data_IF_637215570041
#
_entry.id   IF_637215570041
#
_cell.length_a   1.000
_cell.length_b   1.000
_cell.length_c   1.000
_cell.angle_alpha   90.00
_cell.angle_beta   90.00
_cell.angle_gamma   90.00
#
_symmetry.space_group_name_H-M   'P 1'
#
loop_
_entity.id
_entity.type
_entity.pdbx_description
1 polymer ?
#
# COMPACT_ATOMS: atom_id res chain seq x y z
N UNK A 1 12.69 15.39 -0.28
CA UNK A 1 13.24 14.27 0.71
C UNK A 1 11.72 13.72 1.80
N UNK A 2 11.70 14.30 2.64
CA UNK A 2 10.19 13.89 3.29
C UNK A 2 9.56 13.41 2.70
N UNK A 3 8.22 13.97 1.89
CA UNK A 3 8.07 13.08 1.38
C UNK A 3 8.14 11.46 0.72
N UNK A 4 9.09 11.10 0.42
CA UNK A 4 10.09 10.15 -0.28
C UNK A 4 10.63 9.50 0.89
N UNK A 5 10.27 10.27 1.88
CA UNK A 5 10.98 9.21 3.35
C UNK A 5 9.25 8.91 4.42
N UNK A 6 8.63 9.45 3.77
CA UNK A 6 7.09 9.57 4.80
C UNK A 6 7.37 9.82 6.24
N UNK A 7 7.68 10.94 6.25
CA UNK A 7 7.47 11.46 7.44
C UNK A 7 7.29 13.14 7.31
N UNK A 8 6.19 13.01 6.56
CA UNK A 8 5.00 14.11 6.34
C UNK A 8 4.30 14.79 7.53
N UNK A 9 3.85 13.74 8.76
CA UNK A 9 3.22 13.76 9.50
C UNK A 9 2.22 13.54 8.96
N UNK A 10 1.43 13.15 7.71
CA UNK A 10 0.79 12.77 7.26
C UNK A 10 0.30 10.99 7.70
N UNK A 11 -0.55 10.61 8.05
CA UNK A 11 -0.80 9.13 7.84
C UNK A 11 -1.36 8.48 6.61
N UNK A 12 -1.34 6.93 6.44
CA UNK A 12 -2.09 6.43 5.66
C UNK A 12 -3.48 6.92 5.47
N UNK A 13 -3.62 6.83 3.99
CA UNK A 13 -4.85 7.76 3.13
C UNK A 13 -5.57 7.06 2.41
N UNK A 14 -4.89 5.92 1.88
CA UNK A 14 -5.18 4.85 0.81
C UNK A 14 -7.27 4.99 0.44
N UNK A 15 -7.78 4.64 1.55
CA UNK A 15 -9.09 5.02 1.34
C UNK A 15 -9.79 5.48 0.83
N UNK A 16 -9.31 6.84 0.84
CA UNK A 16 -9.58 8.30 -0.50
C UNK A 16 -9.32 7.67 -2.02
N UNK A 17 -8.89 6.01 -2.35
CA UNK A 17 -8.81 5.98 -3.83
C UNK A 17 -10.26 5.41 -4.14
N UNK A 18 -11.28 4.98 -3.57
CA UNK A 18 -12.59 4.17 -3.49
C UNK A 18 -13.25 5.58 -4.03
N UNK A 19 -13.21 6.77 -4.17
CA UNK A 19 -13.78 7.58 -4.40
C UNK A 19 -12.97 9.01 -5.47
N UNK A 20 -11.64 9.58 -4.44
CA UNK A 20 -11.07 10.60 -5.45
C UNK A 20 -10.13 10.43 -6.71
N UNK A 21 -10.78 10.81 -7.51
CA UNK A 21 -10.01 10.63 -8.52
C UNK A 21 -9.68 11.86 -9.91
N UNK A 22 -9.99 11.36 -11.15
CA UNK A 22 -9.09 12.48 -11.67
C UNK A 22 -7.52 12.52 -11.96
N UNK A 23 -7.13 13.97 -11.68
CA UNK A 23 -6.00 14.06 -11.99
C UNK A 23 -4.52 14.23 -10.72
N UNK A 24 -3.37 13.77 -10.99
CA UNK A 24 -2.71 13.66 -9.64
C UNK A 24 -2.57 15.05 -8.77
N UNK A 25 -2.64 16.15 -9.84
CA UNK A 25 -2.77 17.37 -9.34
C UNK A 25 -3.94 17.66 -7.92
N UNK A 26 -5.37 17.22 -8.47
CA UNK A 26 -6.51 17.14 -7.55
C UNK A 26 -6.23 16.53 -6.15
N UNK A 27 -5.79 15.19 -6.37
CA UNK A 27 -5.21 14.26 -5.46
C UNK A 27 -4.38 15.41 -4.48
N UNK A 28 -3.41 16.40 -4.54
CA UNK A 28 -2.60 16.90 -4.22
C UNK A 28 -3.23 18.23 -3.55
N UNK A 29 -4.21 18.32 -4.58
CA UNK A 29 -4.76 19.11 -3.38
C UNK A 29 -5.94 19.00 -2.23
N UNK A 30 -6.12 17.80 -2.72
CA UNK A 30 -6.98 17.06 -1.94
C UNK A 30 -6.38 16.64 -0.63
N UNK A 31 -4.82 16.41 -0.58
CA UNK A 31 -3.83 15.96 0.33
C UNK A 31 -3.63 17.32 1.91
N UNK A 32 -3.88 18.31 0.81
CA UNK A 32 -3.74 19.78 1.19
C UNK A 32 -4.69 19.75 2.66
N UNK A 33 -6.25 19.28 2.58
CA UNK A 33 -7.04 19.61 3.63
C UNK A 33 -6.84 17.99 4.83
N UNK A 34 -5.93 17.27 4.66
CA UNK A 34 -6.03 16.34 5.30
C UNK A 34 -5.00 16.19 6.48
N UNK A 35 -5.68 16.42 8.37
CA UNK A 35 -4.97 16.44 8.89
C UNK A 35 -4.01 15.13 9.40
N UNK A 36 -2.70 15.81 10.00
CA UNK A 36 -1.57 14.77 10.56
C UNK A 36 -1.77 14.57 11.83
N UNK A 37 -0.95 13.31 11.46
CA UNK A 37 -1.22 12.62 13.33
C UNK A 37 -0.26 12.36 14.16
N UNK A 38 0.91 12.99 12.93
CA UNK A 38 2.03 13.13 13.73
C UNK A 38 2.74 14.79 13.26
N UNK A 39 3.70 15.10 13.88
CA UNK A 39 4.57 16.38 13.94
C UNK A 39 5.26 16.37 12.48
N UNK A 40 5.68 17.37 11.96
CA UNK A 40 6.60 16.97 10.50
C UNK A 40 7.68 16.53 11.20
N UNK A 41 8.35 15.21 10.45
CA UNK A 41 10.00 14.86 10.35
C UNK A 41 9.52 13.96 11.89
N UNK A 42 8.63 13.89 12.75
CA UNK A 42 8.58 13.39 13.98
C UNK A 42 8.38 11.83 13.57
N UNK A 43 8.30 11.28 12.94
CA UNK A 43 7.70 9.30 12.95
C UNK A 43 7.90 9.08 11.49
N UNK A 44 8.09 8.39 11.05
CA UNK A 44 7.45 7.30 10.04
C UNK A 44 5.84 6.85 9.39
N UNK A 45 5.51 7.81 8.69
CA UNK A 45 3.72 7.36 8.28
C UNK A 45 4.17 6.75 7.06
N UNK A 46 3.62 5.47 6.26
CA UNK A 46 3.89 4.96 4.96
C UNK A 46 2.61 5.41 4.41
N UNK A 47 2.75 6.24 3.39
CA UNK A 47 1.72 7.22 2.48
C UNK A 47 2.38 7.33 1.07
N UNK A 48 1.66 6.27 0.48
CA UNK A 48 1.03 6.68 -1.16
C UNK A 48 1.14 7.72 -1.63
N UNK A 49 -0.02 8.40 -1.23
CA UNK A 49 -0.39 9.64 -1.50
C UNK A 49 0.87 11.11 -1.81
N UNK A 50 1.84 10.43 -1.08
CA UNK A 50 2.84 11.57 -0.90
C UNK A 50 3.99 11.19 -2.03
N UNK A 51 3.83 9.68 -2.94
CA UNK A 51 4.75 9.39 -3.95
C UNK A 51 3.63 10.19 -5.27
N UNK A 52 2.30 10.11 -5.02
CA UNK A 52 1.78 10.47 -6.64
C UNK A 52 1.65 12.09 -6.64
N UNK A 53 1.86 12.70 -5.22
CA UNK A 53 2.15 14.30 -5.60
C UNK A 53 3.81 14.20 -5.76
N UNK A 54 4.87 13.32 -5.45
CA UNK A 54 6.01 13.33 -5.99
C UNK A 54 5.95 13.19 -7.51
N UNK A 55 5.35 12.44 -7.58
CA UNK A 55 5.22 12.36 -9.43
C UNK A 55 4.61 13.41 -10.10
N UNK A 56 3.47 13.90 -9.47
CA UNK A 56 3.18 14.75 -10.02
C UNK A 56 4.43 16.36 -10.12
N UNK A 57 4.84 16.18 -9.12
CA UNK A 57 6.06 16.95 -8.92
C UNK A 57 6.75 17.34 -10.10
N UNK A 58 7.60 16.10 -10.63
CA UNK A 58 8.15 15.60 -11.68
C UNK A 58 7.72 15.92 -12.90
N UNK A 59 6.38 15.74 -13.41
CA UNK A 59 5.42 16.34 -14.37
C UNK A 59 6.02 17.91 -14.62
N UNK A 60 5.72 18.16 -13.56
CA UNK A 60 5.75 20.33 -13.51
C UNK A 60 7.08 20.44 -13.52
N UNK A 61 7.94 19.69 -13.09
CA UNK A 61 9.40 20.23 -13.26
C UNK A 61 10.21 19.87 -14.57
N UNK A 62 9.38 18.95 -15.35
CA UNK A 62 9.67 19.12 -16.96
C UNK A 62 8.95 19.30 -17.46
N UNK A 63 8.04 20.48 -17.77
CA UNK A 63 7.24 21.23 -18.67
C UNK A 63 6.32 20.02 -18.77
N UNK A 64 5.64 19.34 -18.11
CA UNK A 64 4.20 18.71 -18.56
C UNK A 64 4.75 17.00 -18.89
N UNK A 65 5.97 16.60 -19.14
CA UNK A 65 6.02 15.27 -19.24
C UNK A 65 5.75 14.35 -18.40
N UNK A 66 4.89 13.54 -18.58
CA UNK A 66 4.26 12.48 -17.60
C UNK A 66 5.28 11.99 -17.65
N UNK A 67 4.80 11.48 -15.60
CA UNK A 67 5.61 10.79 -15.05
C UNK A 67 6.46 8.81 -15.81
N UNK A 68 5.56 8.29 -16.15
CA UNK A 68 5.34 7.77 -17.09
C UNK A 68 6.33 7.65 -17.83
N UNK A 69 6.31 8.23 -18.89
CA UNK A 69 7.32 8.74 -19.98
C UNK A 69 9.07 9.20 -19.51
N UNK A 70 8.85 9.76 -18.51
CA UNK A 70 10.19 9.81 -17.23
C UNK A 70 10.88 8.56 -17.34
N UNK A 71 9.45 8.33 -16.54
CA UNK A 71 10.23 6.83 -15.84
C UNK A 71 10.80 5.34 -17.17
N UNK A 72 9.90 5.52 -18.16
CA UNK A 72 10.40 4.77 -19.46
C UNK A 72 11.62 5.15 -19.90
N UNK A 73 12.16 6.23 -19.91
CA UNK A 73 13.46 7.29 -20.90
C UNK A 73 14.55 7.05 -19.90
N UNK A 74 14.39 7.27 -18.71
CA UNK A 74 15.01 7.56 -17.61
C UNK A 74 15.65 6.17 -16.71
N UNK A 75 14.87 5.51 -16.88
CA UNK A 75 14.88 4.05 -16.17
C UNK A 75 14.91 2.80 -16.82
N UNK A 76 13.71 2.38 -17.56
CA UNK A 76 13.53 1.72 -18.43
C UNK A 76 14.39 0.86 -19.31
N UNK A 77 14.77 2.17 -20.48
CA UNK A 77 15.08 1.98 -21.57
C UNK A 77 16.74 2.20 -21.19
N UNK A 78 17.28 2.40 -19.85
CA UNK A 78 18.72 2.73 -19.81
C UNK A 78 18.70 1.32 -19.05
N UNK A 79 18.25 0.29 -18.41
CA UNK A 79 18.21 -1.21 -18.50
C UNK A 79 17.91 -1.99 -19.29
N UNK A 80 17.17 -1.76 -20.36
CA UNK A 80 16.96 -2.66 -21.54
C UNK A 80 15.16 -3.38 -21.22
N UNK A 81 14.60 -2.32 -20.20
CA UNK A 81 13.77 -3.44 -19.73
C UNK A 81 12.25 -3.35 -20.92
N UNK A 82 11.74 -4.33 -21.65
CA UNK A 82 11.16 -3.85 -22.48
C UNK A 82 9.70 -4.56 -22.17
N UNK A 83 9.41 -5.26 -21.04
CA UNK A 83 7.80 -5.17 -20.60
C UNK A 83 7.43 -4.54 -19.81
N UNK A 84 7.55 -3.05 -19.59
CA UNK A 84 7.45 -2.34 -18.57
C UNK A 84 5.76 -1.67 -19.01
N UNK A 85 4.87 -1.31 -18.36
CA UNK A 85 3.81 -1.33 -18.12
C UNK A 85 3.24 -0.13 -17.27
N UNK A 86 2.17 0.48 -17.64
CA UNK A 86 2.10 1.75 -16.57
C UNK A 86 -0.22 1.63 -16.36
N UNK A 87 -0.24 1.08 -15.38
CA UNK A 87 -1.27 1.17 -14.51
C UNK A 87 -2.52 2.32 -15.75
N UNK A 88 -3.28 2.11 -15.59
CA UNK A 88 -4.46 2.98 -15.71
C UNK A 88 -4.20 3.56 -17.53
N UNK A 89 -3.07 2.70 -18.48
CA UNK A 89 -2.89 3.41 -19.53
C UNK A 89 -3.52 2.63 -20.81
N UNK A 90 -4.46 3.16 -21.84
CA UNK A 90 -4.71 2.73 -22.80
C UNK A 90 -3.89 1.83 -23.23
N UNK A 91 -4.50 0.73 -23.74
CA UNK A 91 -4.16 -0.67 -25.14
C UNK A 91 -2.96 -1.14 -24.38
N UNK A 92 -2.66 -1.14 -23.22
CA UNK A 92 -1.21 -1.73 -22.05
C UNK A 92 -1.61 -3.49 -21.58
N UNK A 93 -2.95 -3.42 -22.02
CA UNK A 93 -2.99 -4.99 -21.29
C UNK A 93 -3.89 -5.83 -22.17
N UNK A 94 -4.53 -5.48 -23.43
CA UNK A 94 -6.42 -6.21 -23.98
C UNK A 94 -5.13 -7.03 -24.58
N UNK A 95 -4.03 -7.60 -24.78
CA UNK A 95 -3.46 -8.60 -25.54
C UNK A 95 -2.21 -9.22 -24.88
N UNK A 96 -1.98 -9.06 -24.05
CA UNK A 96 -0.51 -9.31 -23.41
C UNK A 96 -0.75 -10.94 -22.47
N UNK A 97 -0.09 -11.77 -22.41
CA UNK A 97 0.16 -12.78 -21.56
C UNK A 97 0.08 -12.10 -20.35
N UNK A 98 -0.44 -12.16 -19.38
CA UNK A 98 -0.08 -11.78 -17.76
C UNK A 98 -0.99 -12.47 -16.81
N UNK A 99 -0.34 -12.26 -15.61
CA UNK A 99 -0.98 -13.05 -14.42
C UNK A 99 -2.08 -12.42 -13.95
N UNK A 100 -2.76 -13.45 -13.84
CA UNK A 100 -4.37 -13.38 -13.40
C UNK A 100 -4.16 -12.56 -11.76
N UNK A 101 -5.19 -11.93 -11.32
CA UNK A 101 -4.72 -11.71 -9.68
C UNK A 101 -5.65 -12.64 -9.10
N UNK A 102 -4.97 -13.15 -7.76
CA UNK A 102 -5.62 -13.39 -6.57
C UNK A 102 -5.36 -13.26 -5.24
N UNK A 103 -6.40 -13.66 -4.72
CA UNK A 103 -6.51 -13.67 -3.10
C UNK A 103 -6.55 -14.95 -2.58
N UNK A 104 -5.67 -15.07 -1.13
CA UNK A 104 -5.77 -16.31 -0.89
C UNK A 104 -6.07 -15.83 0.74
N UNK A 105 -6.83 -17.20 1.36
CA UNK A 105 -7.24 -17.47 2.58
C UNK A 105 -6.82 -17.89 3.52
N UNK A 106 -5.75 -18.47 2.95
CA UNK A 106 -4.26 -19.46 3.55
C UNK A 106 -5.02 -21.09 2.91
N UNK A 107 -5.73 -21.35 2.45
CA UNK A 107 -6.47 -22.75 2.27
C UNK A 107 -6.78 -23.28 0.27
N UNK A 108 -7.67 -21.80 -0.46
CA UNK A 108 -7.22 -21.84 -1.46
C UNK A 108 -6.98 -19.99 -2.41
N UNK A 109 -7.12 -19.91 -3.23
CA UNK A 109 -6.60 -18.95 -4.32
C UNK A 109 -8.49 -18.51 -4.63
N UNK A 110 -8.64 -17.51 -4.55
CA UNK A 110 -9.58 -17.39 -5.21
C UNK A 110 -9.29 -15.82 -5.80
N UNK A 111 -10.27 -15.73 -7.42
CA UNK A 111 -9.50 -14.84 -8.76
C UNK A 111 -10.27 -13.63 -7.86
N UNK A 112 -9.42 -12.50 -7.91
CA UNK A 112 -10.03 -11.39 -7.53
C UNK A 112 -9.79 -10.35 -8.89
N UNK A 113 -10.82 -9.40 -8.65
CA UNK A 113 -11.06 -8.14 -9.79
C UNK A 113 -9.46 -6.98 -9.56
N UNK A 114 -8.99 -6.41 -10.63
CA UNK A 114 -7.89 -5.55 -10.78
C UNK A 114 -8.21 -4.05 -11.23
N UNK A 115 -8.12 -3.40 -9.95
CA UNK A 115 -8.02 -2.19 -10.24
C UNK A 115 -6.83 -1.50 -11.04
N UNK A 116 -7.31 -0.56 -12.28
CA UNK A 116 -6.28 -0.38 -13.27
C UNK A 116 -6.34 1.36 -13.48
N UNK A 117 -6.52 2.04 -11.66
CA UNK A 117 -6.28 3.95 -11.56
C UNK A 117 -4.96 4.11 -12.07
N UNK A 118 -4.74 5.27 -13.10
CA UNK A 118 -3.46 5.77 -13.41
C UNK A 118 -3.28 6.43 -12.63
N UNK A 119 -3.85 6.82 -11.26
CA UNK A 119 -3.44 8.01 -10.48
C UNK A 119 -2.30 7.40 -9.78
N UNK A 120 -2.30 6.18 -9.59
CA UNK A 120 -1.26 5.55 -8.77
C UNK A 120 -0.01 5.13 -8.95
N UNK A 121 -0.29 5.17 -10.36
CA UNK A 121 1.18 5.02 -10.90
C UNK A 121 2.46 5.27 -10.25
N UNK A 122 2.81 6.43 -9.88
CA UNK A 122 3.83 6.65 -8.95
C UNK A 122 3.97 6.00 -7.80
N UNK A 123 3.10 5.46 -7.06
CA UNK A 123 3.01 4.84 -5.92
C UNK A 123 3.29 3.43 -6.13
N UNK A 124 2.97 2.86 -7.06
CA UNK A 124 2.76 0.99 -7.40
C UNK A 124 2.34 0.78 -9.10
N UNK A 125 2.32 1.59 -9.76
CA UNK A 125 1.39 1.42 -11.11
C UNK A 125 2.68 0.84 -12.22
N UNK A 126 3.62 0.56 -12.07
CA UNK A 126 4.60 -0.07 -12.46
C UNK A 126 4.63 -1.95 -12.51
N UNK A 127 4.15 -2.08 -13.97
CA UNK A 127 4.02 -3.79 -14.15
C UNK A 127 4.97 -3.97 -15.15
N UNK A 128 5.46 -5.21 -14.64
CA UNK A 128 7.03 -5.68 -15.30
C UNK A 128 7.25 -7.32 -15.12
N UNK A 129 7.52 -8.27 -15.58
CA UNK A 129 8.07 -9.43 -15.73
C UNK A 129 9.20 -9.39 -14.81
N UNK A 130 9.25 -10.41 -13.86
CA UNK A 130 10.75 -10.77 -13.03
C UNK A 130 11.53 -10.57 -13.48
N UNK A 131 11.72 -11.00 -14.57
CA UNK A 131 13.22 -10.83 -15.80
C UNK A 131 13.69 -9.37 -15.59
N UNK A 132 12.87 -8.83 -15.71
CA UNK A 132 13.08 -7.16 -16.09
C UNK A 132 12.99 -6.42 -14.94
N UNK A 133 12.48 -6.92 -13.79
CA UNK A 133 12.45 -6.42 -12.61
C UNK A 133 13.57 -6.39 -12.10
N UNK A 134 14.37 -7.73 -12.11
CA UNK A 134 16.06 -8.55 -11.80
C UNK A 134 17.46 -7.22 -12.69
N UNK A 135 16.79 -6.69 -13.34
CA UNK A 135 17.99 -5.61 -14.34
C UNK A 135 17.71 -4.38 -13.35
N UNK A 136 16.36 -3.58 -12.34
CA UNK A 136 16.38 -3.02 -11.88
C UNK A 136 17.53 -3.04 -10.72
N UNK A 137 17.04 -4.14 -10.11
CA UNK A 137 17.30 -5.09 -8.20
C UNK A 137 19.18 -5.12 -8.54
N UNK A 138 19.96 -5.56 -9.77
CA UNK A 138 21.44 -5.41 -9.94
C UNK A 138 21.64 -4.31 -10.68
N UNK A 139 20.61 -3.52 -10.68
CA UNK A 139 21.55 -2.03 -10.95
C UNK A 139 21.88 -1.34 -9.87
N UNK A 140 20.68 -1.42 -8.97
CA UNK A 140 20.61 -1.06 -7.47
C UNK A 140 21.64 -1.54 -6.77
N UNK A 141 22.33 -3.29 -6.67
CA UNK A 141 23.09 -3.94 -5.58
C UNK A 141 24.55 -3.30 -6.20
N UNK A 142 24.27 -2.69 -7.83
CA UNK A 142 25.78 -2.14 -8.34
C UNK A 142 26.10 -0.80 -8.42
N UNK A 143 24.78 -0.04 -6.88
CA UNK A 143 25.42 1.31 -6.92
C UNK A 143 24.87 2.54 -8.08
N UNK A 144 23.74 1.87 -8.84
CA UNK A 144 23.21 2.38 -9.39
C UNK A 144 23.69 2.68 -10.81
N UNK A 145 24.32 1.49 -11.31
CA UNK A 145 25.07 1.31 -12.54
C UNK A 145 24.56 0.05 -13.22
N UNK A 146 24.05 0.63 -14.08
CA UNK A 146 23.54 -0.74 -15.57
C UNK A 146 24.42 -1.88 -15.78
N UNK A 147 24.23 -2.60 -16.74
CA UNK A 147 25.01 -3.89 -17.22
C UNK A 147 25.84 -3.06 -18.63
N UNK A 148 25.40 -2.27 -18.67
CA UNK A 148 25.94 -1.75 -19.95
C UNK A 148 26.66 -0.68 -19.16
N UNK A 149 27.12 -0.40 -17.98
CA UNK A 149 28.32 1.22 -17.21
C UNK A 149 27.63 2.15 -17.40
N UNK A 150 26.45 2.35 -18.32
CA UNK A 150 25.68 3.41 -17.60
C UNK A 150 25.48 3.54 -16.35
N UNK A 151 25.14 5.06 -15.66
CA UNK A 151 24.31 5.40 -14.72
C UNK A 151 23.16 5.62 -14.44
N UNK A 152 22.32 5.13 -14.03
CA UNK A 152 20.70 5.89 -13.67
C UNK A 152 20.86 6.62 -12.32
N UNK A 153 21.36 7.44 -11.60
CA UNK A 153 21.72 7.99 -10.91
C UNK A 153 23.42 8.40 -10.27
N UNK A 154 23.59 9.74 -9.49
CA UNK A 154 25.08 9.76 -9.20
C UNK A 154 25.03 8.67 -7.89
N UNK A 155 26.62 8.86 -7.46
CA UNK A 155 26.66 8.30 -6.55
C UNK A 155 26.29 8.99 -5.41
N UNK A 156 26.03 10.18 -5.02
CA UNK A 156 25.29 11.19 -3.84
C UNK A 156 23.88 10.46 -4.05
N UNK A 157 23.54 10.63 -5.08
CA UNK A 157 22.01 10.15 -4.98
C UNK A 157 21.86 8.60 -4.70
N UNK A 158 22.40 7.81 -5.29
CA UNK A 158 22.26 6.66 -4.53
C UNK A 158 22.50 6.63 -3.09
N UNK A 159 23.53 6.75 -2.44
CA UNK A 159 23.75 7.28 -1.52
C UNK A 159 23.18 7.87 -0.36
N UNK A 160 22.00 8.87 -1.12
CA UNK A 160 20.74 9.38 -0.53
C UNK A 160 19.45 8.59 -0.27
N UNK A 161 19.61 7.98 -1.38
CA UNK A 161 18.66 7.15 -1.36
C UNK A 161 18.50 5.61 -0.37
N UNK A 162 19.35 5.16 -0.16
CA UNK A 162 19.88 3.79 0.29
C UNK A 162 20.62 3.99 1.80
N UNK A 163 20.55 5.32 1.85
CA UNK A 163 20.47 5.56 3.33
C UNK A 163 19.77 5.99 4.32
N UNK A 164 19.30 5.34 5.76
CA UNK A 164 18.54 5.49 6.72
C UNK A 164 17.98 7.20 7.09
N UNK A 165 16.85 7.30 6.78
CA UNK A 165 16.24 8.79 7.18
C UNK A 165 15.32 8.63 8.54
N UNK A 166 14.60 8.04 8.46
CA UNK A 166 13.60 7.62 9.70
C UNK A 166 13.55 6.54 10.06
N UNK A 167 13.50 5.70 11.02
CA UNK A 167 13.33 4.84 12.05
C UNK A 167 12.25 4.24 11.21
N UNK A 168 11.96 2.79 10.67
CA UNK A 168 10.35 2.57 10.12
C UNK A 168 10.12 1.11 11.38
N UNK A 169 8.58 0.98 11.23
CA UNK A 169 8.54 0.03 12.39
C UNK A 169 8.43 -1.43 11.23
N UNK A 170 8.98 -1.53 10.10
CA UNK A 170 9.33 -2.61 9.89
C UNK A 170 9.32 -4.47 11.18
N UNK A 171 8.42 -4.89 11.56
CA UNK A 171 8.75 -6.01 12.71
C UNK A 171 9.60 -6.48 12.18
N UNK A 172 10.48 -6.55 13.33
CA UNK A 172 12.07 -7.65 13.32
C UNK A 172 11.39 -9.01 12.98
N UNK A 173 11.90 -9.37 12.15
CA UNK A 173 12.28 -11.05 11.68
C UNK A 173 13.70 -10.71 12.55
N UNK A 174 13.50 -11.92 13.44
CA UNK A 174 14.65 -12.38 13.96
C UNK A 174 16.05 -12.13 14.10
N UNK A 175 16.26 -11.69 12.34
CA UNK A 175 17.25 -11.88 12.17
C UNK A 175 17.32 -10.55 11.48
N UNK A 176 16.84 -9.40 11.33
CA UNK A 176 16.27 -8.29 10.85
C UNK A 176 16.42 -7.35 11.92
N UNK A 177 17.35 -6.29 11.95
CA UNK A 177 18.05 -5.59 12.72
C UNK A 177 17.74 -3.82 12.65
N UNK A 178 17.33 -2.89 13.20
CA UNK A 178 17.46 -1.12 12.92
C UNK A 178 17.23 -1.17 11.82
N UNK A 179 15.62 -1.56 11.50
CA UNK A 179 15.23 -0.78 10.16
C UNK A 179 14.58 0.41 9.91
N UNK A 180 15.39 1.19 9.13
CA UNK A 180 15.21 2.53 8.54
C UNK A 180 14.07 2.56 7.11
N UNK A 181 14.12 3.76 7.10
CA UNK A 181 13.37 4.07 5.76
C UNK A 181 14.38 5.09 5.42
N UNK A 182 14.40 5.03 3.69
CA UNK A 182 15.42 5.78 3.05
C UNK A 182 15.24 6.48 2.16
N UNK A 183 14.68 6.80 1.07
CA UNK A 183 13.93 7.48 -0.05
C UNK A 183 13.69 6.38 -0.93
N UNK A 184 12.34 6.11 -1.05
CA UNK A 184 11.96 4.85 -1.65
C UNK A 184 12.03 3.22 -1.19
N UNK A 185 12.95 3.34 -0.18
CA UNK A 185 13.60 1.80 0.42
C UNK A 185 14.24 1.70 1.86
N UNK A 186 13.60 0.62 2.19
CA UNK A 186 13.67 0.11 3.48
C UNK A 186 15.46 -0.05 3.69
N UNK A 187 15.38 0.43 4.89
CA UNK A 187 17.39 -0.70 5.25
C UNK A 187 17.48 -0.96 6.73
N UNK A 188 18.40 -1.71 6.61
CA UNK A 188 18.41 -2.75 8.17
C UNK A 188 19.54 -3.17 7.62
N UNK A 189 19.80 -4.38 8.81
CA UNK A 189 21.05 -5.56 8.99
C UNK A 189 20.35 -6.38 9.13
N UNK A 190 20.92 -7.61 8.25
CA UNK A 190 20.37 -9.31 8.12
C UNK A 190 21.70 -10.07 7.95
N UNK A 191 21.86 -10.85 9.15
CA UNK A 191 22.73 -11.65 9.18
C UNK A 191 23.84 -10.75 9.48
N UNK A 192 24.19 -9.28 9.97
CA UNK A 192 25.30 -8.64 10.09
C UNK A 192 25.76 -8.32 8.88
N UNK A 193 24.81 -8.02 7.40
CA UNK A 193 24.95 -7.52 6.33
C UNK A 193 23.77 -6.42 5.82
N UNK A 194 24.26 -5.58 5.03
CA UNK A 194 23.55 -3.96 5.21
C UNK A 194 22.58 -4.32 4.39
N UNK A 195 21.39 -4.58 4.43
CA UNK A 195 20.26 -4.89 3.20
C UNK A 195 19.61 -3.62 2.98
N UNK A 196 18.75 -3.49 1.72
CA UNK A 196 18.43 -2.24 1.16
C UNK A 196 16.93 -3.11 0.48
N UNK A 197 15.43 -2.88 1.45
CA UNK A 197 14.86 -3.79 0.05
C UNK A 197 13.35 -3.30 0.37
N UNK A 198 12.58 -3.68 -0.64
CA UNK A 198 11.06 -2.88 -0.49
C UNK A 198 10.02 -4.04 -1.02
N UNK A 199 8.86 -4.17 -0.25
CA UNK A 199 7.63 -5.17 -0.64
C UNK A 199 6.90 -4.02 -1.97
N UNK A 200 5.89 -5.05 -2.26
CA UNK A 200 4.92 -4.01 -2.97
C UNK A 200 3.11 -5.00 -2.94
N UNK A 201 2.49 -4.31 -2.52
CA UNK A 201 1.15 -5.02 -2.74
C UNK A 201 0.39 -4.03 -3.38
N UNK A 202 -0.72 -4.74 -3.73
CA UNK A 202 -1.61 -4.75 -4.74
C UNK A 202 -2.86 -5.90 -4.74
N UNK A 203 -4.07 -5.68 -5.27
CA UNK A 203 -5.22 -6.35 -5.52
C UNK A 203 -4.76 -7.30 -6.34
N UNK A 204 -4.65 -8.99 -5.29
CA UNK A 204 -3.82 -9.69 -6.29
C UNK A 204 -2.73 -9.96 -6.50
N UNK A 205 -1.68 -9.28 -6.20
CA UNK A 205 -0.71 -9.39 -6.08
C UNK A 205 0.53 -8.59 -5.31
N UNK A 206 1.67 -9.58 -5.07
CA UNK A 206 2.76 -9.08 -4.11
C UNK A 206 3.80 -9.61 -4.59
N UNK A 207 4.95 -8.46 -4.45
CA UNK A 207 6.08 -8.46 -4.59
C UNK A 207 7.67 -8.30 -3.84
N UNK A 208 8.66 -8.54 -3.65
CA UNK A 208 9.76 -8.52 -3.02
C UNK A 208 10.36 -8.30 -4.21
N UNK A 209 11.55 -7.32 -3.56
CA UNK A 209 12.43 -6.72 -4.08
C UNK A 209 13.77 -6.59 -2.87
N UNK A 210 15.10 -6.82 -3.27
CA UNK A 210 16.14 -6.06 -2.09
C UNK A 210 17.51 -6.92 -2.42
N UNK A 211 18.35 -6.02 -2.22
CA UNK A 211 19.98 -6.31 -2.55
C UNK A 211 20.99 -6.07 -1.02
N UNK A 212 21.58 -6.72 -1.23
CA UNK A 212 22.80 -6.20 -0.22
C UNK A 212 23.91 -5.28 -0.56
N UNK A 213 23.64 -4.24 0.23
CA UNK A 213 24.37 -2.98 0.03
C UNK A 213 26.37 -3.04 -0.01
N UNK A 214 26.84 -2.97 -1.25
CA UNK A 214 27.98 -3.11 -1.40
C UNK A 214 28.74 -4.58 -2.36
N UNK A 215 27.54 -5.19 -2.58
CA UNK A 215 27.72 -6.72 -3.16
C UNK A 215 26.96 -6.63 -4.19
N UNK A 216 27.54 -7.67 -5.14
CA UNK A 216 26.34 -7.51 -6.63
C UNK A 216 25.49 -8.74 -6.44
N UNK A 217 24.67 -8.91 -5.21
CA UNK A 217 24.18 -9.81 -4.85
C UNK A 217 22.02 -9.14 -4.45
N UNK A 218 21.13 -9.47 -5.07
CA UNK A 218 20.11 -9.13 -4.58
C UNK A 218 18.82 -10.40 -5.46
N UNK A 219 17.48 -10.07 -4.67
CA UNK A 219 16.30 -10.96 -4.93
C UNK A 219 14.62 -9.89 -5.42
N UNK A 220 14.57 -10.82 -6.46
CA UNK A 220 13.21 -10.15 -7.00
C UNK A 220 12.43 -11.05 -7.34
N UNK A 221 10.97 -11.00 -6.68
CA UNK A 221 10.01 -11.81 -6.57
C UNK A 221 8.47 -11.55 -7.32
N UNK A 222 7.83 -11.77 -7.76
CA UNK A 222 6.65 -11.78 -8.16
C UNK A 222 5.45 -12.44 -7.89
N UNK A 223 4.97 -12.69 -7.19
CA UNK A 223 3.49 -13.27 -6.98
C UNK A 223 2.06 -13.24 -7.48
N UNK A 224 1.56 -13.84 -8.27
CA UNK A 224 0.36 -13.45 -8.44
C UNK A 224 -0.81 -13.77 -7.39
N UNK A 225 -0.72 -13.29 -6.11
CA UNK A 225 -1.53 -13.41 -4.70
C UNK A 225 -1.32 -12.40 -4.36
N UNK A 226 -2.42 -11.94 -3.33
CA UNK A 226 -2.26 -10.99 -2.55
C UNK A 226 -1.85 -10.96 -1.33
N UNK A 227 -2.29 -10.42 0.00
CA UNK A 227 -2.17 -10.70 1.18
C UNK A 227 -1.53 -12.25 1.54
N UNK A 228 -0.30 -12.60 1.08
CA UNK A 228 -0.08 -14.29 1.74
C UNK A 228 1.38 -14.01 2.90
N UNK A 229 2.25 -15.25 3.53
CA UNK A 229 2.75 -15.43 4.33
C UNK A 229 4.08 -15.77 3.29
N UNK A 230 3.48 -16.33 2.16
CA UNK A 230 4.53 -17.04 1.07
C UNK A 230 5.05 -15.73 0.76
N UNK A 231 5.45 -14.53 0.53
CA UNK A 231 6.12 -13.48 0.27
C UNK A 231 7.04 -13.21 1.05
N UNK A 232 6.47 -13.09 2.41
CA UNK A 232 7.90 -12.94 3.67
C UNK A 232 8.79 -14.05 3.86
N UNK A 233 7.98 -15.12 3.59
CA UNK A 233 8.76 -16.05 3.93
C UNK A 233 10.11 -16.48 2.46
N UNK A 234 9.19 -16.55 1.42
CA UNK A 234 10.96 -16.24 0.44
C UNK A 234 11.77 -15.10 0.27
N UNK A 235 11.18 -13.96 0.66
CA UNK A 235 12.30 -13.15 1.66
C UNK A 235 13.08 -13.19 2.07
N UNK A 236 12.61 -13.84 3.75
CA UNK A 236 13.42 -14.42 4.61
C UNK A 236 14.35 -15.67 3.66
N UNK A 237 13.87 -16.52 2.96
CA UNK A 237 14.75 -17.61 1.98
C UNK A 237 15.62 -16.97 1.38
N UNK A 238 15.68 -16.03 0.65
CA UNK A 238 15.95 -15.14 -0.62
C UNK A 238 16.80 -14.63 0.52
N UNK A 239 17.42 -13.77 1.58
CA UNK A 239 18.13 -13.21 2.46
C UNK A 239 18.79 -14.38 3.50
N UNK A 240 18.23 -15.48 3.90
CA UNK A 240 19.51 -16.80 4.26
C UNK A 240 20.13 -17.13 3.40
N UNK A 241 19.48 -17.57 1.62
CA UNK A 241 20.44 -18.30 1.07
C UNK A 241 21.85 -16.93 0.48
N UNK A 242 21.65 -15.72 0.67
CA UNK A 242 22.27 -14.60 0.27
C UNK A 242 23.77 -14.06 1.48
N UNK A 243 23.15 -14.11 2.57
CA UNK A 243 24.09 -14.25 3.70
C UNK A 243 24.59 -15.11 4.19
N UNK A 244 24.02 -16.62 4.22
CA UNK A 244 24.56 -17.68 4.71
C UNK A 244 25.31 -19.17 4.12
N UNK A 245 24.05 -18.64 2.63
CA UNK A 245 24.93 -20.04 1.96
C UNK A 245 23.58 -21.10 2.41
N UNK A 246 22.59 -21.04 3.23
CA UNK A 246 21.54 -21.87 3.21
C UNK A 246 20.56 -21.57 4.23
N UNK A 247 19.36 -22.28 4.18
CA UNK A 247 18.20 -21.41 5.12
C UNK A 247 18.65 -22.14 6.65
N UNK A 248 18.27 -21.33 7.15
CA UNK A 248 18.62 -21.02 8.89
C UNK A 248 17.44 -21.70 9.69
N UNK A 249 16.31 -22.03 9.32
CA UNK A 249 15.12 -22.11 10.28
C UNK A 249 14.25 -22.88 9.49
N UNK A 250 13.39 -23.96 10.03
CA UNK A 250 12.03 -24.27 9.19
C UNK A 250 10.65 -23.10 8.77
N UNK A 251 10.78 -23.19 7.76
CA UNK A 251 9.50 -21.85 7.27
C UNK A 251 8.06 -22.55 7.43
N UNK A 252 7.71 -23.66 8.07
CA UNK A 252 6.65 -24.27 8.52
C UNK A 252 6.38 -23.65 9.74
N UNK A 253 7.03 -23.00 10.76
CA UNK A 253 6.57 -22.57 11.65
C UNK A 253 6.31 -20.86 11.72
N UNK A 254 6.51 -20.64 10.42
CA UNK A 254 6.58 -18.99 9.73
C UNK A 254 4.92 -19.11 9.47
N UNK A 255 4.58 -19.92 8.78
CA UNK A 255 3.44 -20.50 7.71
C UNK A 255 2.35 -20.71 9.21
N UNK A 256 2.71 -21.59 10.35
CA UNK A 256 1.73 -21.93 11.23
C UNK A 256 1.08 -20.51 12.02
N UNK A 257 2.31 -19.85 12.21
CA UNK A 257 2.84 -18.11 13.43
C UNK A 257 1.34 -17.42 12.01
N UNK A 258 2.19 -17.33 11.21
CA UNK A 258 0.97 -16.38 10.07
C UNK A 258 -0.49 -16.79 10.19
N UNK A 259 -0.93 -17.93 9.98
CA UNK A 259 -1.87 -18.93 9.44
C UNK A 259 -3.19 -18.36 10.99
N UNK A 260 -2.40 -18.57 12.45
CA UNK A 260 -2.90 -18.22 13.56
C UNK A 260 -3.21 -17.02 13.90
N UNK A 261 -2.02 -15.98 13.66
CA UNK A 261 -2.68 -14.47 13.67
C UNK A 261 -3.83 -13.97 12.70
N UNK A 262 -3.66 -14.34 11.57
CA UNK A 262 -5.00 -14.59 10.73
C UNK A 262 -6.30 -15.04 11.28
N UNK A 263 -6.08 -16.10 12.20
CA UNK A 263 -7.40 -16.53 12.08
C UNK A 263 -8.26 -15.79 13.74
N UNK A 264 -7.02 -15.54 14.43
CA UNK A 264 -7.17 -14.37 15.82
C UNK A 264 -7.81 -13.29 15.09
N UNK A 265 -7.27 -12.55 13.90
CA UNK A 265 -7.59 -11.10 13.27
C UNK A 265 -9.39 -11.08 12.88
N UNK A 266 -9.41 -12.37 12.29
CA UNK A 266 -10.62 -12.52 11.56
C UNK A 266 -11.53 -12.96 12.41
N UNK A 267 -11.14 -13.84 13.41
CA UNK A 267 -12.08 -14.00 14.89
C UNK A 267 -12.33 -12.50 15.43
N UNK A 268 -11.19 -12.08 15.76
CA UNK A 268 -11.65 -10.18 16.48
C UNK A 268 -12.51 -9.17 15.20
N UNK A 269 -12.11 -9.40 14.21
CA UNK A 269 -13.34 -8.46 13.21
C UNK A 269 -14.56 -9.36 13.62
N UNK A 270 -14.74 -10.53 13.65
CA UNK A 270 -16.09 -11.37 13.55
C UNK A 270 -16.79 -10.78 14.66
N UNK A 271 -15.99 -10.67 15.49
CA UNK A 271 -16.64 -10.72 17.38
C UNK A 271 -16.88 -9.64 17.82
N UNK A 272 -16.08 -8.18 16.83
CA UNK A 272 -16.37 -6.95 16.63
C UNK A 272 -17.77 -6.52 16.08
N UNK A 273 -17.90 -7.06 14.62
CA UNK A 273 -19.04 -6.34 14.22
C UNK A 273 -20.34 -7.13 14.04
N UNK A 274 -20.14 -8.41 15.32
CA UNK A 274 -21.87 -8.98 15.44
C UNK A 274 -22.68 -8.36 16.67
N UNK A 275 -22.60 -7.27 16.28
CA UNK A 275 -23.97 -6.18 16.97
C UNK A 275 -25.01 -6.00 16.07
N UNK A 276 -26.04 -5.22 16.60
CA UNK A 276 -27.19 -5.51 16.12
C UNK A 276 -26.81 -4.35 14.54
N UNK A 277 -28.18 -4.49 13.62
CA UNK A 277 -28.07 -3.82 12.35
C UNK A 277 -28.61 -2.59 12.97
N UNK A 278 -27.73 -1.51 11.97
CA UNK A 278 -27.97 -0.14 12.43
C UNK A 278 -29.48 0.18 11.06
N UNK A 279 -30.50 -0.13 11.54
CA UNK A 279 -31.71 0.34 10.41
C UNK A 279 -32.54 2.00 10.70
N UNK A 280 -33.21 2.00 9.83
CA UNK A 280 -33.80 3.16 9.57
C UNK A 280 -34.76 3.39 11.14
N UNK A 281 -34.93 2.04 11.85
CA UNK A 281 -36.19 2.52 12.91
C UNK A 281 -35.32 3.12 14.13
N UNK A 282 -33.93 2.66 14.20
CA UNK A 282 -33.08 2.78 15.62
C UNK A 282 -31.64 3.24 15.03
N UNK A 283 -31.90 4.13 13.82
CA UNK A 283 -30.94 5.30 13.88
C UNK A 283 -31.36 6.08 12.73
N UNK A 284 -32.34 6.34 12.28
CA UNK A 284 -33.11 7.70 11.41
C UNK A 284 -32.23 8.53 11.05
N UNK A 285 -31.45 9.45 12.37
CA UNK A 285 -30.66 10.20 12.20
C UNK A 285 -29.41 10.29 11.42
N UNK A 286 -28.62 9.14 11.22
CA UNK A 286 -28.00 9.01 10.27
C UNK A 286 -28.10 8.68 8.93
N UNK A 287 -29.01 8.61 8.74
CA UNK A 287 -29.57 9.09 6.99
C UNK A 287 -29.31 10.47 6.39
N UNK A 288 -28.03 10.18 5.72
CA UNK A 288 -27.85 11.70 4.70
C UNK A 288 -25.90 11.49 4.09
N UNK A 289 -26.12 12.55 3.83
CA UNK A 289 -24.36 12.95 2.52
C UNK A 289 -24.25 13.74 3.59
N UNK A 290 -22.77 13.22 4.02
CA UNK A 290 -21.75 14.02 4.65
C UNK A 290 -20.42 14.41 3.64
N UNK A 291 -19.99 15.50 4.02
CA UNK A 291 -18.64 15.88 3.47
C UNK A 291 -17.47 15.84 3.87
N UNK A 292 -15.81 16.00 3.47
CA UNK A 292 -15.15 16.17 4.21
C UNK A 292 -14.39 16.62 2.81
N UNK A 293 -13.19 17.99 3.49
CA UNK A 293 -12.63 19.01 2.30
C UNK A 293 -11.76 17.99 1.00
N UNK A 294 -11.11 16.65 1.63
CA UNK A 294 -10.05 15.77 0.93
C UNK A 294 -10.92 15.18 0.59
N UNK A 295 -11.83 14.02 1.46
CA UNK A 295 -12.42 12.65 1.02
C UNK A 295 -13.66 13.00 0.29
N UNK A 296 -13.94 14.48 -0.05
CA UNK A 296 -15.19 14.63 -0.67
C UNK A 296 -16.76 13.75 0.20
N UNK A 297 -17.54 13.58 -0.64
CA UNK A 297 -18.87 12.69 0.38
C UNK A 297 -18.67 11.44 0.34
N UNK A 298 -19.51 10.76 1.66
CA UNK A 298 -20.22 9.25 1.78
C UNK A 298 -21.73 9.84 2.12
N UNK A 299 -22.54 8.64 1.93
CA UNK A 299 -23.78 8.37 1.88
C UNK A 299 -23.75 7.50 3.01
N UNK A 300 -24.60 7.68 4.19
CA UNK A 300 -25.45 7.14 4.59
C UNK A 300 -26.95 6.51 4.10
N UNK A 301 -27.66 5.45 3.56
CA UNK A 301 -28.44 5.29 2.82
C UNK A 301 -29.57 4.24 3.78
N UNK A 302 -30.55 4.30 3.29
CA UNK A 302 -31.67 3.18 3.92
C UNK A 302 -32.03 2.34 2.75
N UNK A 303 -31.45 1.18 2.99
CA UNK A 303 -31.84 -0.06 1.85
C UNK A 303 -32.88 -1.24 2.20
N UNK A 304 -33.92 -0.87 2.12
CA UNK A 304 -34.78 -2.07 2.25
C UNK A 304 -35.00 -2.27 4.06
N UNK A 305 -34.83 -1.38 5.22
CA UNK A 305 -34.85 -0.63 6.25
C UNK A 305 -33.71 -1.07 7.05
N UNK A 306 -32.35 -1.34 6.60
CA UNK A 306 -30.88 -1.65 7.08
C UNK A 306 -30.39 -0.41 6.06
N UNK A 307 -29.36 0.08 7.36
CA UNK A 307 -28.64 1.49 6.78
C UNK A 307 -27.53 1.14 6.10
N UNK A 308 -26.79 1.12 5.07
CA UNK A 308 -25.79 1.29 4.64
C UNK A 308 -25.04 2.60 4.16
N UNK A 309 -23.90 2.32 4.61
CA UNK A 309 -22.31 3.03 4.00
C UNK A 309 -22.16 3.12 2.66
N UNK A 310 -21.72 4.27 1.68
CA UNK A 310 -21.50 4.09 0.46
C UNK A 310 -20.30 5.33 0.22
N UNK A 311 -19.22 4.99 -0.06
CA UNK A 311 -18.21 5.58 -0.61
C UNK A 311 -17.18 5.42 -2.17
N UNK A 312 -17.81 6.06 -3.26
CA UNK A 312 -17.25 5.71 -4.58
C UNK A 312 -17.49 4.03 -4.85
N UNK A 313 -16.62 2.99 -4.63
CA UNK A 313 -17.20 1.89 -4.86
C UNK A 313 -17.01 0.91 -3.67
N UNK A 314 -16.35 1.83 -2.57
CA UNK A 314 -17.04 1.32 -1.33
C UNK A 314 -18.04 0.97 -0.62
N UNK A 315 -18.77 0.03 -0.69
CA UNK A 315 -20.35 0.11 -0.28
C UNK A 315 -20.05 -1.01 0.98
N UNK A 316 -21.19 -0.56 2.08
CA UNK A 316 -21.04 -2.14 3.54
C UNK A 316 -22.23 -1.33 3.99
N UNK A 317 -23.27 -2.34 4.72
CA UNK A 317 -24.09 -2.46 5.66
C UNK A 317 -23.16 -2.09 7.21
N UNK A 318 -24.22 -1.70 7.48
CA UNK A 318 -24.25 -0.38 8.94
C UNK A 318 -24.28 -1.54 10.18
N UNK A 319 -23.64 -1.83 11.20
CA UNK A 319 -23.92 -2.47 12.60
C UNK A 319 -23.56 -1.89 13.66
N UNK A 320 -23.83 -2.12 14.67
CA UNK A 320 -23.76 -1.54 15.73
C UNK A 320 -22.66 -2.41 16.53
N UNK A 321 -21.14 -1.73 16.99
CA UNK A 321 -20.03 -2.27 17.51
C UNK A 321 -20.97 -3.20 18.98
N UNK A 322 -20.37 -3.80 19.55
CA UNK A 322 -20.82 -4.28 20.87
C UNK A 322 -20.11 -3.63 21.89
N UNK A 323 -19.01 -2.72 21.60
CA UNK A 323 -18.48 -1.54 22.68
C UNK A 323 -19.10 -0.15 22.08
N UNK A 324 -18.97 0.95 23.00
CA UNK A 324 -19.19 2.74 23.37
C UNK A 324 -19.76 3.22 21.89
N UNK A 325 -21.48 2.50 21.65
CA UNK A 325 -21.99 3.14 20.85
C UNK A 325 -21.13 3.77 19.03
N UNK A 326 -20.18 3.01 19.01
CA UNK A 326 -19.64 2.81 18.10
C UNK A 326 -20.26 2.30 16.31
N UNK A 327 -20.43 2.77 15.57
CA UNK A 327 -20.70 1.78 14.47
C UNK A 327 -19.91 1.59 13.39
N UNK A 328 -19.69 0.18 12.93
CA UNK A 328 -19.10 -0.38 12.46
C UNK A 328 -19.65 -0.41 10.47
N UNK A 329 -18.83 -1.31 9.34
CA UNK A 329 -18.91 -1.18 8.45
C UNK A 329 -18.11 -2.70 8.09
N UNK A 330 -18.53 -3.31 7.40
CA UNK A 330 -17.60 -4.46 6.69
C UNK A 330 -18.42 -4.74 5.42
N UNK A 331 -17.71 -5.01 5.02
CA UNK A 331 -18.15 -5.13 3.81
C UNK A 331 -18.36 -6.79 3.21
N UNK A 332 -19.34 -7.60 3.12
CA UNK A 332 -19.97 -9.01 3.63
C UNK A 332 -18.66 -10.77 2.98
N UNK A 333 -17.45 -9.88 2.73
CA UNK A 333 -16.27 -10.74 1.98
C UNK A 333 -15.23 -11.08 3.01
N UNK A 334 -15.19 -12.13 3.92
CA UNK A 334 -13.99 -12.53 4.87
C UNK A 334 -13.24 -13.11 4.00
N UNK A 335 -13.27 -13.27 2.42
CA UNK A 335 -12.46 -14.30 2.04
C UNK A 335 -11.15 -14.40 1.80
N UNK A 336 -10.25 -14.54 3.29
CA UNK A 336 -8.98 -14.53 3.53
C UNK A 336 -8.51 -13.41 3.73
N UNK A 337 -8.98 -11.98 3.63
CA UNK A 337 -8.47 -10.86 3.33
C UNK A 337 -8.74 -10.00 4.88
N UNK A 338 -8.42 -9.28 5.57
CA UNK A 338 -8.94 -7.95 6.87
C UNK A 338 -9.35 -7.12 5.34
N UNK A 339 -11.05 -7.06 5.13
CA UNK A 339 -11.08 -6.59 4.13
C UNK A 339 -11.06 -4.69 4.74
N UNK A 340 -11.04 -4.25 3.96
CA UNK A 340 -10.92 -2.23 4.30
C UNK A 340 -12.53 -2.36 5.09
N UNK A 341 -12.52 -1.97 5.86
CA UNK A 341 -13.88 -1.57 7.38
C UNK A 341 -13.64 0.01 7.70
N UNK A 342 -14.39 0.38 7.95
CA UNK A 342 -15.02 2.01 8.98
C UNK A 342 -15.53 1.91 9.75
N UNK A 343 -15.04 2.83 10.93
CA UNK A 343 -16.07 2.61 11.91
C UNK A 343 -16.48 4.07 11.99
N UNK A 344 -17.70 4.28 12.26
CA UNK A 344 -18.38 5.49 12.41
C UNK A 344 -18.78 5.79 13.78
N UNK A 345 -18.09 7.43 14.14
CA UNK A 345 -18.61 7.90 15.63
C UNK A 345 -19.88 9.41 15.38
N UNK A 346 -21.30 9.35 15.34
CA UNK A 346 -22.20 9.90 15.68
C UNK A 346 -21.44 11.38 16.56
N UNK A 347 -21.23 12.77 16.11
CA UNK A 347 -20.77 13.91 16.65
C UNK A 347 -22.00 15.21 16.12
N UNK A 348 -22.77 14.92 16.89
CA UNK A 348 -24.15 16.19 16.82
C UNK A 348 -24.94 15.45 15.98
N UNK A 349 -24.70 16.77 14.36
CA UNK A 349 -25.47 15.84 13.21
C UNK A 349 -24.52 15.14 12.22
N UNK A 350 -23.41 15.59 13.03
CA UNK A 350 -22.02 15.12 11.98
C UNK A 350 -21.76 13.62 12.22
N UNK A 351 -20.67 13.57 11.42
CA UNK A 351 -20.31 11.87 11.48
C UNK A 351 -18.36 11.63 11.61
N UNK A 352 -17.85 11.06 12.47
CA UNK A 352 -16.52 11.02 12.54
C UNK A 352 -16.01 9.62 11.51
N UNK A 353 -15.34 9.67 11.14
CA UNK A 353 -14.69 8.40 10.40
C UNK A 353 -13.93 8.00 10.18
N UNK A 354 -13.44 6.74 11.24
CA UNK A 354 -11.64 6.06 10.84
C UNK A 354 -12.00 5.07 9.70
N UNK A 355 -11.24 5.06 8.88
CA UNK A 355 -10.31 4.14 7.83
C UNK A 355 -9.53 2.94 8.47
N UNK A 356 -10.04 1.55 8.24
CA UNK A 356 -8.86 0.59 8.19
C UNK A 356 -7.59 1.06 8.31
N UNK A 357 -7.14 2.20 7.29
CA UNK A 357 -5.89 2.27 6.78
C UNK A 357 -5.20 3.50 7.21
N UNK A 358 -5.94 4.29 8.67
CA UNK A 358 -5.37 5.53 9.18
C UNK A 358 -6.60 4.85 10.45
N UNK A 359 -5.71 5.73 11.79
CA UNK A 359 -6.29 5.67 13.07
C UNK A 359 -7.12 7.19 13.36
N UNK A 360 -6.83 8.03 12.43
CA UNK A 360 -7.52 9.63 12.74
C UNK A 360 -9.07 8.95 12.12
N UNK A 361 -9.71 9.53 13.79
CA UNK A 361 -11.07 9.80 13.15
C UNK A 361 -11.49 11.26 12.62
N UNK A 362 -11.63 11.47 11.46
CA UNK A 362 -12.12 12.53 10.91
C UNK A 362 -13.36 13.02 10.63
N UNK A 363 -13.78 13.79 11.03
CA UNK A 363 -15.13 14.91 11.08
C UNK A 363 -15.90 15.09 9.42
N UNK A 364 -16.86 14.50 9.16
CA UNK A 364 -17.21 14.72 8.30
C UNK A 364 -18.72 15.64 8.35
N UNK A 365 -19.22 16.38 7.88
CA UNK A 365 -20.25 17.39 8.39
C UNK A 365 -21.60 16.89 7.27
N UNK A 366 -22.72 17.24 8.19
CA UNK A 366 -24.05 16.75 7.41
C UNK A 366 -24.20 17.25 6.65
N UNK A 367 -24.07 17.50 5.29
CA UNK A 367 -24.61 18.50 3.97
C UNK A 367 -26.45 18.54 3.58
N UNK A 368 -26.76 16.99 4.00
CA UNK A 368 -28.26 16.50 3.34
C UNK A 368 -28.85 15.52 4.53
#
# INVERSE_FOLDING_TARGET
>A
RDMASHRSGLPCHDFMRNKVGGSRRNLMLKCANLDASAGFRETYQYNNHMYIVLGYLMEVLRGGESWESQIKRNIADKLGVETIRFRGLPGNMDNLERALPYVSDGYAAHRCEYSDSPLSGPCGGIKVNVKDLSKWVMAMARGGVCESGERLCSAAQYAAMTSPVIPSAEEDMDSLRGCCYGLGWHTGVYNGRDIVFHSGGLEGFNTQVGFIKGENSGYAMIFNTGTTPASVIARTMALDMLTTGAPKQSYDDMIDAWLKKRDDMIATIKNGVEGEDVTIENAPQLVGTYEHPAYETFDVENRGGRLWFSYGSFETPLSFAKADGMICGYPGTLDGLVPDHIELWPDGSDLRLRTSDSELKMLFRKIK
#
